data_IF_712239189220
#
_entry.id   IF_712239189220
#
_cell.length_a   1.000
_cell.length_b   1.000
_cell.length_c   1.000
_cell.angle_alpha   90.00
_cell.angle_beta   90.00
_cell.angle_gamma   90.00
#
_symmetry.space_group_name_H-M   'P 1'
#
loop_
_entity.id
_entity.type
_entity.pdbx_description
1 polymer ?
#
# COMPACT_ATOMS: atom_id res chain seq x y z
N UNK A 1 20.08 6.22 -7.74
CA UNK A 1 18.70 5.37 -7.60
C UNK A 1 17.45 5.87 -7.81
N UNK A 2 16.31 6.07 -7.99
CA UNK A 2 15.24 6.70 -7.71
C UNK A 2 14.49 5.94 -6.63
N UNK A 3 13.88 6.57 -5.84
CA UNK A 3 13.08 6.00 -4.81
C UNK A 3 11.76 5.49 -5.04
N UNK A 4 11.65 4.37 -4.62
CA UNK A 4 10.62 3.65 -5.14
C UNK A 4 9.20 4.01 -4.34
N UNK A 5 8.19 4.12 -5.50
CA UNK A 5 6.86 5.21 -5.85
C UNK A 5 5.88 4.58 -4.91
N UNK A 6 5.08 5.24 -4.41
CA UNK A 6 3.92 4.37 -3.39
C UNK A 6 3.05 5.47 -3.78
N UNK A 7 1.81 4.30 -3.96
CA UNK A 7 0.82 5.29 -3.95
C UNK A 7 -0.38 4.35 -2.71
N UNK A 8 -1.14 5.96 -2.27
CA UNK A 8 -2.00 5.67 -1.24
C UNK A 8 -3.34 6.12 -1.83
N UNK A 9 -4.49 4.77 -1.73
CA UNK A 9 -5.71 5.50 -2.23
C UNK A 9 -6.58 4.94 -0.75
N UNK A 10 -7.08 6.33 -0.42
CA UNK A 10 -7.88 5.82 1.11
C UNK A 10 -8.56 7.45 0.79
N UNK A 11 -9.86 7.17 1.70
CA UNK A 11 -10.77 8.87 1.39
C UNK A 11 -10.33 9.39 2.73
N UNK A 12 -10.19 9.00 3.51
CA UNK A 12 -9.69 9.32 5.10
C UNK A 12 -8.54 10.28 4.47
N UNK A 13 -8.65 11.29 4.35
CA UNK A 13 -7.79 12.66 3.90
C UNK A 13 -6.50 12.77 4.89
N UNK A 14 -6.93 12.80 6.34
CA UNK A 14 -5.48 12.91 7.63
C UNK A 14 -4.29 11.67 7.58
N UNK A 15 -5.72 10.74 8.31
CA UNK A 15 -5.30 9.02 8.03
C UNK A 15 -3.97 9.12 6.95
N UNK A 16 -4.48 8.99 5.12
CA UNK A 16 -3.49 9.07 4.22
C UNK A 16 -2.10 10.30 4.22
N UNK A 17 -2.81 11.53 4.48
CA UNK A 17 -2.03 12.08 4.38
C UNK A 17 -0.42 12.01 5.60
N UNK A 18 -0.59 11.65 6.83
CA UNK A 18 0.10 10.90 8.03
C UNK A 18 0.97 9.99 7.77
N UNK A 19 0.00 8.80 6.77
CA UNK A 19 1.07 7.96 7.07
C UNK A 19 2.03 7.85 5.05
N UNK A 20 1.83 8.65 4.41
CA UNK A 20 2.56 9.26 3.29
C UNK A 20 3.43 10.09 3.86
N UNK A 21 3.29 10.74 4.86
CA UNK A 21 4.53 11.77 5.32
C UNK A 21 5.36 10.44 5.91
N UNK A 22 5.16 9.89 7.04
CA UNK A 22 5.76 8.82 7.53
C UNK A 22 6.12 7.94 6.68
N UNK A 23 5.93 7.74 5.88
CA UNK A 23 6.59 6.97 4.78
C UNK A 23 7.93 7.56 3.90
N UNK A 24 7.64 8.52 3.72
CA UNK A 24 8.62 9.87 3.11
C UNK A 24 9.62 9.80 3.32
N UNK A 25 9.59 10.01 5.13
CA UNK A 25 10.29 10.68 6.13
C UNK A 25 11.31 9.27 6.55
N UNK A 26 10.53 8.27 6.81
CA UNK A 26 11.17 6.98 7.36
C UNK A 26 11.72 5.67 6.22
N UNK A 27 10.59 5.52 5.53
CA UNK A 27 11.26 4.70 4.42
C UNK A 27 11.71 4.91 3.22
N UNK A 28 12.16 6.60 2.62
CA UNK A 28 12.51 6.73 1.71
C UNK A 28 12.06 6.47 0.49
N UNK A 29 10.61 6.42 0.35
CA UNK A 29 9.93 6.67 -0.62
C UNK A 29 9.43 8.15 -1.05
N UNK A 30 9.15 7.75 -2.50
CA UNK A 30 8.06 8.74 -3.36
C UNK A 30 6.80 8.36 -3.19
N UNK A 31 5.38 9.47 -2.33
CA UNK A 31 4.69 8.94 -1.80
C UNK A 31 3.59 10.13 -2.83
N UNK A 32 2.40 9.43 -3.24
CA UNK A 32 1.44 10.32 -3.64
C UNK A 32 0.15 9.63 -2.85
N UNK A 33 -1.05 10.69 -2.23
CA UNK A 33 -2.21 10.30 -2.30
C UNK A 33 -3.25 10.32 -3.12
N UNK A 34 -4.18 9.78 -3.09
CA UNK A 34 -5.24 9.85 -3.57
C UNK A 34 -6.23 9.62 -2.84
N UNK A 35 -7.43 10.30 -2.71
CA UNK A 35 -8.45 10.58 -1.59
C UNK A 35 -9.86 9.89 -2.78
N UNK A 36 -9.66 9.52 -3.62
CA UNK A 36 -11.11 9.42 -4.25
C UNK A 36 -10.75 7.97 -5.24
N UNK A 37 -11.15 7.46 -4.80
CA UNK A 37 -11.75 5.86 -5.45
C UNK A 37 -11.66 5.62 -7.00
N UNK A 38 -12.59 6.90 -7.37
CA UNK A 38 -12.94 6.73 -9.11
C UNK A 38 -11.68 7.16 -9.67
N UNK A 39 -10.85 7.92 -9.08
CA UNK A 39 -9.91 9.01 -9.57
C UNK A 39 -8.45 7.88 -9.35
N UNK A 40 -8.50 6.57 -8.63
CA UNK A 40 -7.63 5.64 -8.39
C UNK A 40 -6.57 5.23 -9.36
N UNK A 41 -7.87 4.37 -10.44
CA UNK A 41 -6.99 3.91 -11.30
C UNK A 41 -6.17 4.86 -12.49
N UNK A 42 -6.29 5.99 -12.62
CA UNK A 42 -6.22 6.99 -13.32
C UNK A 42 -4.71 7.70 -13.08
N UNK A 43 -4.73 7.47 -11.46
CA UNK A 43 -3.41 8.51 -10.61
C UNK A 43 -2.57 7.10 -10.82
N UNK A 44 -3.06 5.91 -10.56
CA UNK A 44 -1.89 4.88 -10.77
C UNK A 44 -1.49 4.62 -12.43
N UNK A 45 -2.15 5.10 -13.00
CA UNK A 45 -1.28 4.64 -14.59
C UNK A 45 -0.21 5.90 -14.79
N UNK A 46 -0.75 7.10 -14.02
CA UNK A 46 -0.06 8.38 -14.55
C UNK A 46 1.23 8.41 -13.65
N UNK A 47 1.25 8.19 -11.99
CA UNK A 47 1.83 7.98 -11.51
C UNK A 47 3.32 6.38 -11.54
N UNK A 48 2.85 5.50 -11.94
CA UNK A 48 3.30 4.05 -11.74
C UNK A 48 4.05 3.93 -10.54
N UNK A 49 3.20 3.80 -9.88
CA UNK A 49 3.69 3.26 -8.28
C UNK A 49 4.22 1.99 -8.71
N UNK A 50 5.61 1.81 -7.65
CA UNK A 50 5.73 0.30 -7.68
C UNK A 50 5.44 -0.63 -6.28
N UNK A 51 4.11 0.16 -5.34
CA UNK A 51 3.35 -0.85 -4.52
C UNK A 51 2.00 0.53 -4.41
N UNK A 52 1.07 -0.11 -4.47
CA UNK A 52 0.11 0.30 -3.99
C UNK A 52 -0.94 0.22 -2.23
N UNK A 53 -1.16 1.02 -2.01
CA UNK A 53 -1.66 0.82 -0.32
C UNK A 53 -3.29 1.47 -0.70
N UNK A 54 -3.86 0.39 -0.39
CA UNK A 54 -5.68 0.39 -0.69
C UNK A 54 -6.38 0.09 -0.12
N UNK A 55 -7.32 1.44 0.58
CA UNK A 55 -7.79 0.86 1.62
C UNK A 55 -9.34 -0.10 0.90
N UNK A 56 -9.92 -0.83 1.87
CA UNK A 56 -10.68 -1.58 1.39
C UNK A 56 -12.29 -0.83 1.54
N UNK A 57 -12.27 0.09 2.08
CA UNK A 57 -14.07 0.59 2.46
C UNK A 57 -13.67 2.04 1.97
N UNK A 58 -13.93 2.18 0.97
CA UNK A 58 -14.21 4.06 0.87
C UNK A 58 -15.67 3.72 -0.03
N UNK A 59 -15.74 5.37 -0.07
CA UNK A 59 -17.64 5.34 0.00
C UNK A 59 -17.53 5.68 -1.91
N UNK A 60 -18.78 5.22 -2.70
CA UNK A 60 -18.66 4.73 -3.74
C UNK A 60 -18.39 3.71 -4.59
N UNK A 61 -17.17 3.31 -4.18
CA UNK A 61 -16.75 2.58 -4.93
C UNK A 61 -15.89 1.09 -3.87
N UNK A 62 -15.73 -0.05 -3.94
CA UNK A 62 -15.39 -0.54 -3.30
C UNK A 62 -13.92 -0.76 -3.63
N UNK A 63 -12.73 -1.25 -2.40
CA UNK A 63 -11.15 -1.73 -2.68
C UNK A 63 -11.03 -2.63 -3.57
N UNK A 64 -11.36 -4.08 -3.92
CA UNK A 64 -11.83 -4.82 -4.80
C UNK A 64 -11.97 -4.19 -6.27
N UNK A 65 -12.66 -3.42 -5.96
CA UNK A 65 -13.16 -2.66 -7.36
C UNK A 65 -12.59 -2.22 -8.69
N UNK A 66 -11.59 -1.36 -7.39
CA UNK A 66 -10.22 -0.66 -7.92
C UNK A 66 -9.12 -1.78 -8.29
N UNK A 67 -8.80 -2.50 -7.29
CA UNK A 67 -8.02 -3.15 -7.32
C UNK A 67 -7.97 -4.17 -8.57
N UNK A 68 -9.20 -4.96 -8.76
CA UNK A 68 -9.53 -4.94 -10.28
C UNK A 68 -9.04 -4.43 -11.45
N UNK A 69 -9.83 -3.19 -11.37
CA UNK A 69 -9.16 -2.51 -13.21
C UNK A 69 -7.52 -2.35 -12.64
N UNK A 70 -7.02 -2.24 -11.59
CA UNK A 70 -5.31 -2.26 -11.84
C UNK A 70 -4.92 -3.05 -12.30
N UNK A 71 -5.27 -4.00 -11.95
CA UNK A 71 -4.82 -5.77 -12.34
C UNK A 71 -5.04 -5.95 -14.03
N UNK A 72 -6.03 -5.52 -14.27
CA UNK A 72 -6.45 -6.22 -15.64
C UNK A 72 -6.02 -5.05 -16.39
N UNK A 73 -5.38 -4.10 -16.39
CA UNK A 73 -4.42 -3.10 -17.01
C UNK A 73 -3.20 -3.45 -17.44
N UNK A 74 -2.42 -4.15 -18.23
CA UNK A 74 -1.45 -5.05 -18.54
C UNK A 74 -0.21 -3.92 -17.69
N UNK A 75 -0.06 -2.52 -17.92
CA UNK A 75 1.00 -1.90 -17.57
C UNK A 75 0.73 -1.77 -15.82
N UNK A 76 -0.01 -2.50 -15.62
CA UNK A 76 0.39 -2.36 -14.01
C UNK A 76 -0.35 -3.60 -13.25
N UNK A 77 -0.63 -4.64 -13.80
CA UNK A 77 -0.69 -5.79 -13.63
C UNK A 77 0.00 -6.49 -12.69
N UNK A 78 1.64 -6.02 -12.59
CA UNK A 78 2.93 -6.46 -11.48
C UNK A 78 2.21 -5.90 -10.26
N UNK A 79 1.96 -4.81 -10.38
CA UNK A 79 2.25 -3.51 -9.31
C UNK A 79 1.51 -4.41 -8.10
N UNK A 80 2.58 -4.42 -7.11
CA UNK A 80 2.13 -4.80 -5.79
C UNK A 80 0.71 -4.07 -5.13
N UNK A 81 -0.02 -4.55 -4.89
CA UNK A 81 -1.25 -4.66 -3.78
C UNK A 81 -1.54 -4.53 -2.45
N UNK A 82 -1.44 -3.98 -1.76
CA UNK A 82 -1.72 -4.24 0.11
C UNK A 82 -2.70 -3.00 0.32
N UNK A 83 -3.86 -4.29 0.63
CA UNK A 83 -4.93 -3.65 1.13
C UNK A 83 -4.76 -3.27 2.37
N UNK A 84 -5.33 -2.23 2.95
CA UNK A 84 -5.59 -1.47 4.45
C UNK A 84 -7.27 -1.59 4.74
N UNK A 85 -7.33 -2.29 6.57
CA UNK A 85 -8.94 -2.29 6.42
C UNK A 85 -8.78 -2.46 7.86
N UNK A 86 -10.42 -1.13 8.17
CA UNK A 86 -10.53 -1.21 9.67
C UNK A 86 -11.27 -2.33 10.02
N UNK A 87 -11.88 -3.13 9.25
CA UNK A 87 -13.00 -3.92 9.20
C UNK A 87 -12.72 -5.19 9.16
N UNK A 88 -11.87 -5.55 10.42
CA UNK A 88 -11.74 -6.70 10.78
C UNK A 88 -11.88 -7.22 12.12
N UNK A 89 -12.55 -8.15 12.41
CA UNK A 89 -12.43 -8.96 13.65
C UNK A 89 -10.70 -9.05 14.45
N UNK A 90 -11.12 -9.20 15.54
CA UNK A 90 -10.11 -9.17 16.61
C UNK A 90 -9.52 -10.72 15.61
N UNK A 91 -9.55 -11.80 15.43
CA UNK A 91 -9.25 -12.36 14.87
C UNK A 91 -8.68 -12.53 13.56
N UNK A 92 -8.82 -11.43 12.99
CA UNK A 92 -8.16 -10.98 11.45
C UNK A 92 -7.50 -9.93 11.59
N UNK A 93 -7.75 -8.95 12.36
CA UNK A 93 -6.32 -7.68 12.83
C UNK A 93 -5.51 -8.73 13.14
N UNK A 94 -5.10 -9.88 13.94
CA UNK A 94 -3.48 -9.99 13.95
C UNK A 94 -2.70 -11.14 13.03
N UNK A 95 -3.76 -10.81 11.83
CA UNK A 95 -3.05 -11.62 10.76
C UNK A 95 -2.78 -11.06 9.85
N UNK A 96 -1.96 -11.02 8.60
CA UNK A 96 -1.85 -11.00 7.31
C UNK A 96 -2.80 -11.77 6.57
N UNK A 97 -3.55 -11.05 6.13
CA UNK A 97 -4.44 -11.88 5.42
C UNK A 97 -4.71 -11.85 4.05
N UNK A 98 -3.82 -13.32 3.37
CA UNK A 98 -3.87 -13.24 1.94
C UNK A 98 -4.99 -14.39 1.23
N UNK A 99 -5.26 -13.18 0.11
CA UNK A 99 -6.72 -13.75 -0.42
C UNK A 99 -6.47 -12.90 -2.08
N UNK A 100 -6.75 -14.32 -2.96
CA UNK A 100 -6.35 -14.07 -4.10
C UNK A 100 -4.88 -13.21 -4.57
N UNK A 101 -3.67 -13.30 -3.67
CA UNK A 101 -2.54 -13.09 -4.32
C UNK A 101 -2.26 -11.35 -3.45
N UNK A 102 -3.37 -11.15 -2.41
CA UNK A 102 -3.19 -9.85 -2.22
C UNK A 102 -2.93 -10.06 -0.88
N UNK A 103 -2.50 -8.87 0.38
CA UNK A 103 -2.00 -9.00 1.41
C UNK A 103 -2.92 -7.80 1.72
N UNK A 104 -3.08 -8.05 2.89
CA UNK A 104 -4.10 -7.13 4.11
C UNK A 104 -3.32 -6.63 5.03
N UNK A 105 -3.36 -5.52 5.58
CA UNK A 105 -2.78 -5.15 6.55
C UNK A 105 -4.16 -4.62 7.46
N UNK A 106 -4.30 -4.59 9.04
CA UNK A 106 -5.23 -3.50 9.64
C UNK A 106 -4.91 -2.61 9.93
N UNK A 107 -5.70 -1.78 10.14
CA UNK A 107 -5.42 -0.19 10.37
C UNK A 107 -6.07 -0.42 12.07
N UNK A 108 -4.89 0.39 12.77
CA UNK A 108 -4.42 1.60 12.44
C UNK A 108 -3.10 0.04 11.85
N UNK A 109 -2.08 0.98 10.98
CA UNK A 109 -0.89 -0.09 10.87
C UNK A 109 -0.04 1.15 11.35
N UNK A 110 1.23 0.42 12.13
CA UNK A 110 2.24 1.11 12.30
C UNK A 110 3.39 1.56 11.20
N UNK A 111 3.84 2.47 11.26
CA UNK A 111 5.09 2.88 9.73
C UNK A 111 5.84 1.79 9.39
N UNK A 112 6.73 1.12 10.41
CA UNK A 112 7.63 0.18 10.75
C UNK A 112 6.83 -1.17 9.77
N UNK A 113 5.30 -1.65 10.33
CA UNK A 113 5.27 -2.38 9.81
C UNK A 113 4.54 -2.09 8.23
N UNK A 114 4.01 -1.43 7.60
CA UNK A 114 3.73 -0.69 6.46
C UNK A 114 5.19 -0.91 5.69
N UNK A 115 5.82 -0.21 6.10
CA UNK A 115 7.53 -0.23 5.25
C UNK A 115 7.48 -1.73 5.50
N UNK A 116 8.03 -2.37 6.35
CA UNK A 116 8.06 -3.72 5.89
C UNK A 116 7.32 -5.16 4.93
N UNK A 117 6.21 -4.39 5.23
CA UNK A 117 5.56 -5.10 3.75
C UNK A 117 5.82 -4.57 2.66
N UNK A 118 5.60 -3.69 2.92
CA UNK A 118 6.41 -2.78 1.23
C UNK A 118 7.73 -3.72 0.56
N UNK A 119 8.51 -3.31 1.71
CA UNK A 119 9.83 -3.94 1.10
C UNK A 119 9.81 -5.16 0.49
N UNK A 120 8.68 -6.14 1.45
CA UNK A 120 9.03 -7.41 0.82
C UNK A 120 8.34 -7.81 -0.14
N UNK A 121 7.37 -6.38 -0.71
CA UNK A 121 6.57 -6.97 -2.48
C UNK A 121 7.92 -6.41 -3.11
N UNK A 122 8.61 -5.43 -2.62
CA UNK A 122 9.91 -4.83 -3.61
C UNK A 122 11.02 -5.92 -4.00
N UNK A 123 10.79 -6.51 -2.59
CA UNK A 123 11.82 -7.98 -2.94
C UNK A 123 13.36 -7.28 -1.75
N UNK A 124 13.07 -5.86 -1.49
CA UNK A 124 14.15 -5.18 -0.51
C UNK A 124 14.38 -5.42 0.94
N UNK A 125 15.46 -5.84 1.22
CA UNK A 125 15.70 -6.22 2.99
C UNK A 125 15.68 -5.16 3.36
N UNK A 126 15.03 -5.10 4.74
CA UNK A 126 14.86 -4.19 5.90
C UNK A 126 16.25 -3.38 6.05
N UNK A 127 16.52 -2.31 5.97
CA UNK A 127 18.02 -1.63 6.18
C UNK A 127 18.06 -2.40 7.50
N UNK A 128 17.39 -2.31 8.71
CA UNK A 128 18.03 -3.04 9.82
C UNK A 128 18.34 -4.38 9.74
N UNK A 129 17.86 -5.24 8.94
CA UNK A 129 17.83 -6.95 8.86
C UNK A 129 19.19 -6.67 7.96
N UNK A 130 19.24 -5.56 6.83
CA UNK A 130 20.38 -6.47 6.02
C UNK A 130 21.73 -5.79 6.57
N UNK A 131 21.33 -4.63 7.61
CA UNK A 131 22.81 -4.65 8.15
C UNK A 131 23.29 -5.83 9.04
N UNK A 132 22.36 -6.68 9.71
CA UNK A 132 22.64 -7.65 10.19
C UNK A 132 22.79 -8.97 9.24
N UNK A 133 22.37 -9.23 8.46
CA UNK A 133 22.91 -10.30 7.93
C UNK A 133 23.92 -10.18 7.08
N UNK A 134 24.76 -8.78 6.70
CA UNK A 134 26.01 -8.60 6.56
C UNK A 134 27.05 -9.24 7.09
N UNK A 135 26.92 -8.60 8.17
CA UNK A 135 27.38 -8.90 9.51
C UNK A 135 27.57 -10.68 9.63
#
# INVERSE_FOLDING_TARGET
>A
MSKPKILIVDDDMAASRLLGLGLEKTGGFVVKVENSATQAFGRAREFRPDVILLDVCMPGADGGDVAFQIHDDPSLRSTPIIFLTSLVSGQEATKTVQRGGYEFLSKPASIGKVIECIDRHLGRQNVAASNVSVA
#
